data_IF_839202133119
#
_entry.id   IF_839202133119
#
_cell.length_a   1.000
_cell.length_b   1.000
_cell.length_c   1.000
_cell.angle_alpha   90.00
_cell.angle_beta   90.00
_cell.angle_gamma   90.00
#
_symmetry.space_group_name_H-M   'P 1'
#
loop_
_entity.id
_entity.type
_entity.pdbx_description
1 polymer ?
#
# COMPACT_ATOMS: atom_id res chain seq x y z
N UNK A 1 8.86 25.03 -2.93
CA UNK A 1 8.70 22.93 -2.87
C UNK A 1 7.83 22.45 -4.05
N UNK A 2 7.75 21.22 -4.28
CA UNK A 2 7.57 20.77 -5.59
C UNK A 2 5.94 21.78 -6.13
N UNK A 3 5.09 22.15 -5.66
CA UNK A 3 4.01 22.80 -5.73
C UNK A 3 3.95 24.09 -6.57
N UNK A 4 5.29 24.35 -6.14
CA UNK A 4 5.19 25.86 -6.94
C UNK A 4 5.94 25.77 -8.17
N UNK A 5 6.46 24.45 -8.81
CA UNK A 5 7.06 24.07 -10.23
C UNK A 5 6.01 23.23 -10.62
N UNK A 6 5.12 22.68 -9.84
CA UNK A 6 4.08 21.80 -10.43
C UNK A 6 2.65 22.81 -11.20
N UNK A 7 2.10 23.55 -9.98
CA UNK A 7 1.29 24.43 -11.04
C UNK A 7 1.66 25.45 -12.14
N UNK A 8 2.96 25.89 -12.15
CA UNK A 8 3.62 26.86 -12.98
C UNK A 8 3.48 25.31 -14.38
N UNK A 9 3.73 24.26 -14.34
CA UNK A 9 3.85 23.55 -15.37
C UNK A 9 2.77 23.13 -16.00
N UNK A 10 1.97 22.79 -14.94
CA UNK A 10 0.63 22.40 -15.31
C UNK A 10 -0.77 23.06 -15.75
N UNK A 11 -0.47 24.62 -15.96
CA UNK A 11 -1.21 25.67 -16.39
C UNK A 11 -0.63 26.00 -17.65
N UNK A 12 0.84 25.68 -17.73
CA UNK A 12 1.82 26.64 -19.05
C UNK A 12 0.90 25.84 -20.54
N UNK A 13 0.45 26.83 -21.32
CA UNK A 13 -0.14 26.78 -22.42
C UNK A 13 0.62 26.28 -23.37
N UNK A 14 1.68 25.95 -23.47
CA UNK A 14 2.81 25.14 -24.49
C UNK A 14 2.62 23.78 -24.11
N UNK A 15 2.02 23.66 -22.88
CA UNK A 15 2.03 22.09 -22.47
C UNK A 15 0.85 21.64 -23.41
N UNK A 16 1.34 19.97 -24.13
CA UNK A 16 0.20 19.82 -24.86
C UNK A 16 -0.61 18.04 -24.27
N UNK A 17 0.36 17.95 -23.18
CA UNK A 17 0.09 16.72 -22.81
C UNK A 17 0.67 16.60 -20.84
N UNK A 18 -0.05 15.77 -20.47
CA UNK A 18 0.27 15.90 -18.85
C UNK A 18 0.64 14.13 -18.31
N UNK A 19 1.31 13.55 -18.23
CA UNK A 19 1.51 12.28 -17.44
C UNK A 19 1.75 12.57 -16.09
N UNK A 20 0.62 12.20 -15.14
CA UNK A 20 0.97 11.82 -13.85
C UNK A 20 0.97 10.36 -13.29
N UNK A 21 2.03 10.20 -11.89
CA UNK A 21 1.70 9.02 -11.58
C UNK A 21 1.53 9.79 -9.89
N UNK A 22 0.66 9.20 -8.78
CA UNK A 22 0.87 9.81 -7.09
C UNK A 22 -0.82 9.84 -6.61
N UNK A 23 -0.62 10.21 -5.99
CA UNK A 23 -2.07 10.50 -5.23
C UNK A 23 -2.94 10.86 -5.86
N UNK A 24 -4.32 10.44 -5.83
CA UNK A 24 -5.52 10.62 -5.89
C UNK A 24 -5.53 12.47 -6.08
N UNK A 25 -5.42 12.82 -4.75
CA UNK A 25 -5.52 14.07 -4.38
C UNK A 25 -4.70 14.90 -5.17
N UNK A 26 -3.66 14.72 -5.16
CA UNK A 26 -2.71 15.41 -6.47
C UNK A 26 -2.87 15.45 -7.63
N UNK A 27 -4.05 14.43 -7.97
CA UNK A 27 -3.81 13.88 -9.47
C UNK A 27 -4.98 15.05 -10.04
N UNK A 28 -6.24 15.34 -8.60
CA UNK A 28 -7.15 15.93 -9.30
C UNK A 28 -6.92 17.07 -8.95
N UNK A 29 -6.28 17.44 -8.63
CA UNK A 29 -5.52 19.14 -8.31
C UNK A 29 -4.88 19.66 -9.77
N UNK A 30 -4.01 18.93 -10.36
CA UNK A 30 -3.46 19.13 -11.80
C UNK A 30 -4.36 19.31 -12.50
N UNK A 31 -5.59 17.86 -12.54
CA UNK A 31 -6.28 18.21 -14.31
C UNK A 31 -7.30 19.57 -13.67
N UNK A 32 -7.72 19.84 -12.59
CA UNK A 32 -8.65 21.16 -12.40
C UNK A 32 -7.52 22.81 -12.99
N UNK A 33 -6.05 22.63 -12.58
CA UNK A 33 -5.46 23.23 -13.03
C UNK A 33 -4.98 23.69 -14.53
N UNK A 34 -4.70 22.12 -15.22
CA UNK A 34 -4.81 22.10 -16.54
C UNK A 34 -5.74 21.86 -17.51
N UNK A 35 -6.92 22.22 -17.33
CA UNK A 35 -8.11 21.78 -18.26
C UNK A 35 -8.44 23.24 -18.85
N UNK A 36 -7.98 23.93 -18.47
CA UNK A 36 -7.78 25.10 -19.16
C UNK A 36 -7.92 25.04 -20.73
N UNK A 37 -6.03 24.68 -20.70
CA UNK A 37 -5.76 24.17 -21.74
C UNK A 37 -6.33 23.27 -23.00
N UNK A 38 -6.25 22.27 -22.27
CA UNK A 38 -7.38 21.17 -23.05
C UNK A 38 -6.21 20.40 -23.28
N UNK A 39 -5.03 19.99 -22.25
CA UNK A 39 -4.11 18.89 -22.90
C UNK A 39 -4.37 17.52 -22.58
N UNK A 40 -3.74 16.67 -23.60
CA UNK A 40 -3.83 15.44 -23.06
C UNK A 40 -3.66 14.87 -21.99
N UNK A 41 -4.46 14.12 -21.00
CA UNK A 41 -3.79 14.04 -19.63
C UNK A 41 -3.97 11.74 -19.80
N UNK A 42 -2.50 11.76 -19.20
CA UNK A 42 -2.60 10.35 -18.34
C UNK A 42 -2.40 10.41 -16.73
N UNK A 43 -3.11 9.75 -15.92
CA UNK A 43 -3.04 10.02 -14.56
C UNK A 43 -3.49 8.30 -14.22
N UNK A 44 -1.91 7.97 -13.71
CA UNK A 44 -2.02 6.83 -12.60
C UNK A 44 -2.11 7.20 -11.31
N UNK A 45 -3.38 6.33 -10.68
CA UNK A 45 -3.33 7.44 -9.35
C UNK A 45 -3.62 5.82 -8.41
N UNK A 46 -4.14 6.74 -7.03
CA UNK A 46 -3.92 5.44 -5.65
C UNK A 46 -5.35 4.18 -6.34
N UNK A 47 -4.37 3.30 -5.52
CA UNK A 47 -5.48 1.98 -5.53
C UNK A 47 -5.95 0.97 -4.46
N UNK A 48 -6.93 -0.13 -4.31
CA UNK A 48 -7.24 -0.30 -3.57
C UNK A 48 -6.88 -2.31 -4.30
N UNK A 49 -6.24 -2.42 -4.82
CA UNK A 49 -6.44 -3.91 -5.87
C UNK A 49 -6.30 -4.95 -4.65
N UNK A 50 -7.87 -6.09 -5.29
CA UNK A 50 -8.35 -7.07 -4.68
C UNK A 50 -7.36 -8.32 -5.43
N UNK A 51 -7.01 -9.08 -4.49
CA UNK A 51 -6.55 -10.25 -4.92
C UNK A 51 -7.98 -11.19 -4.51
N UNK A 52 -7.85 -12.23 -5.17
CA UNK A 52 -9.29 -13.21 -5.07
C UNK A 52 -8.32 -14.36 -5.25
N UNK A 53 -8.85 -15.35 -4.35
CA UNK A 53 -8.30 -16.70 -3.66
C UNK A 53 -9.45 -17.56 -3.83
N UNK A 54 -9.91 -18.84 -4.60
CA UNK A 54 -10.19 -19.65 -4.91
C UNK A 54 -10.46 -21.02 -3.99
N UNK A 55 -11.59 -21.77 -3.44
CA UNK A 55 -11.31 -23.23 -3.17
C UNK A 55 -10.54 -24.10 -3.47
N UNK A 56 -10.38 -23.69 -5.02
CA UNK A 56 -9.10 -24.82 -6.12
C UNK A 56 -7.96 -24.31 -5.75
N UNK A 57 -7.87 -23.19 -5.27
CA UNK A 57 -6.56 -22.58 -5.25
C UNK A 57 -5.17 -23.43 -4.75
N UNK A 58 -4.16 -23.75 -5.21
CA UNK A 58 -2.80 -24.03 -4.40
C UNK A 58 -2.84 -22.90 -3.23
N UNK A 59 -3.16 -23.68 -2.04
CA UNK A 59 -3.13 -22.65 -1.24
C UNK A 59 -1.77 -21.95 -0.55
N UNK A 60 -0.41 -22.82 -0.69
CA UNK A 60 1.09 -22.35 -0.66
C UNK A 60 1.30 -21.57 -1.45
N UNK A 61 0.84 -21.27 -2.49
CA UNK A 61 1.12 -20.55 -3.99
C UNK A 61 0.30 -19.07 -3.70
N UNK A 62 -0.33 -19.17 -2.77
CA UNK A 62 -1.46 -18.22 -2.76
C UNK A 62 -1.38 -17.64 -1.37
N UNK A 63 -1.00 -17.78 -0.86
CA UNK A 63 -0.15 -17.11 0.25
C UNK A 63 1.30 -16.55 0.01
N UNK A 64 2.18 -17.18 -0.98
CA UNK A 64 3.17 -16.69 -1.02
C UNK A 64 3.15 -15.61 -2.09
N UNK A 65 1.99 -15.58 -2.39
CA UNK A 65 1.58 -14.13 -3.96
C UNK A 65 1.13 -13.33 -3.32
N UNK A 66 0.51 -13.67 -2.28
CA UNK A 66 -0.60 -12.50 -0.96
C UNK A 66 0.85 -11.70 -0.64
N UNK A 67 1.49 -12.77 0.24
CA UNK A 67 2.49 -12.09 1.03
C UNK A 67 3.91 -10.90 0.33
N UNK A 68 3.59 -11.22 -1.17
CA UNK A 68 4.98 -10.93 -2.08
C UNK A 68 3.82 -9.21 -2.49
N UNK A 69 2.74 -10.08 -2.85
CA UNK A 69 2.01 -8.83 -3.56
C UNK A 69 1.66 -7.60 -2.22
N UNK A 70 0.99 -7.86 -1.61
CA UNK A 70 1.09 -6.96 -0.14
C UNK A 70 2.66 -6.19 0.11
N UNK A 71 3.35 -7.03 0.69
CA UNK A 71 4.74 -6.56 1.42
C UNK A 71 5.82 -5.93 0.17
N UNK A 72 6.06 -6.86 -0.80
CA UNK A 72 6.98 -6.63 -1.61
C UNK A 72 7.54 -4.97 -2.06
N UNK A 73 8.31 -4.29 -2.21
CA UNK A 73 8.49 -2.86 -1.61
C UNK A 73 7.92 -2.45 -0.75
N UNK A 74 8.10 -3.14 0.37
CA UNK A 74 7.43 -2.26 1.57
C UNK A 74 6.12 -2.07 1.91
N UNK A 75 5.53 -2.83 0.93
CA UNK A 75 3.71 -2.28 0.19
C UNK A 75 3.82 -0.84 -0.60
N UNK A 76 5.04 0.36 -0.85
CA UNK A 76 5.01 1.19 -1.55
C UNK A 76 4.55 1.18 -2.86
N UNK A 77 3.44 0.22 -3.17
CA UNK A 77 3.29 -0.16 -4.82
C UNK A 77 1.89 0.00 -5.57
N UNK A 78 1.66 1.20 -6.41
CA UNK A 78 0.30 1.39 -6.78
C UNK A 78 -0.63 0.03 -7.18
N UNK A 79 0.30 -1.05 -7.75
CA UNK A 79 -0.32 -2.40 -8.01
C UNK A 79 -0.20 -3.64 -6.41
N UNK A 80 0.00 -2.98 -5.55
CA UNK A 80 0.15 -3.89 -4.00
C UNK A 80 -1.35 -4.56 -3.90
N UNK A 81 -1.32 -5.91 -3.44
CA UNK A 81 -2.48 -6.58 -3.55
C UNK A 81 -3.22 -6.27 -1.89
N UNK A 82 -3.44 -5.29 -1.48
CA UNK A 82 -4.03 -4.79 -0.17
C UNK A 82 -5.46 -4.93 -0.01
N UNK A 83 -5.63 -6.05 -0.70
CA UNK A 83 -7.47 -6.48 0.02
C UNK A 83 -7.12 -8.03 -1.41
N UNK A 84 -7.38 -8.57 0.32
CA UNK A 84 -7.68 -10.39 -0.33
C UNK A 84 -9.10 -10.77 0.06
N UNK A 85 -9.42 -11.70 -0.79
CA UNK A 85 -10.90 -12.34 -1.20
C UNK A 85 -10.43 -13.23 -1.20
N UNK A 86 -11.14 -14.39 -0.21
CA UNK A 86 -10.51 -15.45 0.20
C UNK A 86 -11.88 -16.41 0.17
N UNK A 87 -12.28 -17.49 -0.54
CA UNK A 87 -13.19 -17.98 -0.51
C UNK A 87 -13.59 -18.97 0.92
N UNK A 88 -14.77 -18.86 1.56
CA UNK A 88 -15.13 -19.08 2.98
C UNK A 88 -14.36 -20.78 3.20
N UNK A 89 -14.53 -21.52 2.13
CA UNK A 89 -14.14 -23.32 2.23
C UNK A 89 -12.34 -23.14 2.72
N UNK A 90 -11.72 -22.25 2.32
CA UNK A 90 -10.59 -22.20 2.74
C UNK A 90 -9.45 -20.89 3.00
N UNK A 91 -11.10 -20.44 3.92
CA UNK A 91 -10.88 -18.72 4.72
C UNK A 91 -9.52 -18.80 6.00
N UNK A 92 -9.63 -19.73 6.74
CA UNK A 92 -8.96 -20.07 8.19
C UNK A 92 -7.85 -20.30 7.29
N UNK A 93 -7.92 -21.48 7.04
CA UNK A 93 -6.30 -21.90 6.43
C UNK A 93 -5.26 -20.95 5.84
N UNK A 94 -5.26 -20.01 5.11
CA UNK A 94 -5.35 -19.34 3.94
C UNK A 94 -4.81 -18.34 5.10
N UNK A 95 -5.61 -17.91 5.97
CA UNK A 95 -5.58 -17.05 6.80
C UNK A 95 -4.00 -16.74 8.00
N UNK A 96 -4.36 -18.63 8.53
CA UNK A 96 -3.06 -18.77 9.60
C UNK A 96 -1.78 -19.22 9.02
N UNK A 97 -2.27 -19.30 7.80
CA UNK A 97 -0.16 -19.84 6.91
C UNK A 97 -0.33 -18.46 6.21
N UNK A 98 -0.53 -17.44 6.24
CA UNK A 98 -0.41 -15.75 5.75
C UNK A 98 -0.21 -15.15 6.86
N UNK A 99 -0.68 -15.08 8.28
CA UNK A 99 -0.02 -14.74 9.06
C UNK A 99 1.32 -15.09 9.38
N UNK A 100 1.65 -16.54 9.69
CA UNK A 100 2.66 -17.38 10.09
C UNK A 100 3.84 -16.78 8.97
N UNK A 101 3.89 -16.67 7.88
CA UNK A 101 4.49 -16.02 6.85
C UNK A 101 5.04 -14.38 6.78
N UNK A 102 3.88 -14.32 7.35
CA UNK A 102 3.90 -12.53 7.90
C UNK A 102 4.81 -12.46 8.62
N UNK A 103 4.68 -12.83 10.21
CA UNK A 103 5.50 -13.02 11.30
C UNK A 103 7.08 -13.04 11.07
N UNK A 104 6.98 -14.02 9.82
CA UNK A 104 8.45 -14.49 9.39
C UNK A 104 9.36 -13.39 8.75
N UNK A 105 8.70 -12.37 8.44
CA UNK A 105 9.76 -11.51 7.52
C UNK A 105 10.39 -10.41 7.82
N UNK A 106 11.69 -10.77 7.91
CA UNK A 106 12.65 -9.81 8.44
C UNK A 106 12.35 -8.31 7.73
N UNK A 107 12.19 -7.38 8.61
CA UNK A 107 12.13 -5.92 8.88
C UNK A 107 13.77 -5.57 9.12
N UNK A 108 14.56 -4.64 7.98
CA UNK A 108 15.39 -4.58 8.11
C UNK A 108 16.02 -3.21 7.26
N UNK A 109 17.26 -2.95 7.81
CA UNK A 109 18.02 -1.75 6.49
C UNK A 109 17.87 -2.11 5.49
N UNK A 110 17.74 -1.46 4.44
CA UNK A 110 17.57 -1.69 2.95
C UNK A 110 18.66 -2.31 2.23
N UNK A 111 19.59 -2.10 2.66
CA UNK A 111 21.07 -2.52 1.96
C UNK A 111 21.34 -3.81 3.03
N UNK A 112 20.85 -4.21 4.02
CA UNK A 112 21.49 -5.19 4.94
C UNK A 112 21.10 -6.78 4.15
N UNK A 113 22.07 -7.80 4.22
CA UNK A 113 21.43 -8.77 3.37
C UNK A 113 20.40 -9.34 4.25
N UNK A 114 19.58 -10.21 3.55
CA UNK A 114 18.37 -10.95 4.40
C UNK A 114 17.55 -10.02 4.67
N UNK A 115 17.30 -8.57 4.59
CA UNK A 115 16.19 -7.99 4.48
C UNK A 115 15.30 -8.43 3.31
N UNK A 116 14.00 -8.51 4.03
CA UNK A 116 12.95 -8.27 3.12
C UNK A 116 11.92 -7.30 3.18
N UNK A 117 12.12 -6.55 3.92
CA UNK A 117 11.05 -5.34 4.25
C UNK A 117 12.46 -4.08 4.44
N UNK A 118 12.22 -3.06 3.85
CA UNK A 118 12.80 -1.80 4.31
C UNK A 118 12.04 -1.24 4.82
N UNK A 119 12.65 0.28 4.67
CA UNK A 119 12.19 1.49 5.25
C UNK A 119 10.98 1.98 4.87
N UNK A 120 9.72 2.90 5.25
CA UNK A 120 8.83 3.64 4.81
C UNK A 120 9.35 4.23 4.43
N UNK A 121 8.92 5.30 3.32
CA UNK A 121 9.87 6.32 2.56
C UNK A 121 9.94 7.56 3.32
N UNK A 122 9.12 7.95 4.08
CA UNK A 122 9.01 9.01 4.75
C UNK A 122 8.37 8.89 6.76
N UNK A 123 8.47 9.56 7.60
CA UNK A 123 8.08 9.92 8.24
C UNK A 123 6.60 10.16 8.58
N UNK A 124 5.84 11.16 7.70
CA UNK A 124 4.92 11.17 7.11
C UNK A 124 4.10 10.12 6.97
N UNK A 125 4.62 9.42 5.53
CA UNK A 125 4.26 8.09 5.97
C UNK A 125 3.99 7.11 6.87
N UNK A 126 4.66 7.00 7.42
CA UNK A 126 4.87 5.95 8.75
C UNK A 126 3.60 6.72 9.96
N UNK A 127 3.21 7.52 9.74
CA UNK A 127 2.02 7.92 10.48
C UNK A 127 0.58 7.77 10.16
N UNK A 128 1.07 8.15 8.92
CA UNK A 128 -0.51 7.86 8.06
C UNK A 128 -0.57 6.64 8.02
N UNK A 129 0.31 5.35 7.77
CA UNK A 129 0.15 3.98 7.65
C UNK A 129 -0.33 3.39 9.52
N UNK A 130 0.33 3.83 10.75
CA UNK A 130 -0.21 3.69 12.10
C UNK A 130 -1.52 4.14 12.12
N UNK A 131 -1.83 5.73 11.67
CA UNK A 131 -3.07 5.81 11.60
C UNK A 131 -4.20 4.91 11.02
N UNK A 132 -3.57 4.63 9.87
CA UNK A 132 -4.83 3.31 9.45
C UNK A 132 -4.33 1.81 10.41
N UNK A 133 -3.92 2.00 11.20
CA UNK A 133 -4.06 0.76 11.47
C UNK A 133 -5.24 1.20 13.40
N UNK A 134 -5.14 2.39 13.59
CA UNK A 134 -5.92 2.31 14.37
C UNK A 134 -7.29 2.73 13.90
N UNK A 135 -7.48 3.32 12.84
CA UNK A 135 -9.05 3.33 11.64
C UNK A 135 -9.05 1.62 12.27
N UNK A 136 -8.46 0.90 11.69
CA UNK A 136 -9.54 -0.36 12.11
C UNK A 136 -9.08 -1.37 12.53
N UNK A 137 -8.61 -0.91 13.87
CA UNK A 137 -9.02 -1.00 15.19
C UNK A 137 -10.30 -0.38 15.41
N UNK A 138 -11.12 0.64 15.44
CA UNK A 138 -11.63 1.31 15.73
C UNK A 138 -12.93 1.09 14.73
N UNK A 139 -12.69 0.62 13.79
CA UNK A 139 -14.24 -0.30 12.63
C UNK A 139 -13.97 -1.47 13.10
N UNK A 140 -13.54 -2.14 14.25
CA UNK A 140 -13.67 -3.57 14.68
C UNK A 140 -12.90 -4.52 13.67
N UNK A 141 -11.76 -4.49 13.02
CA UNK A 141 -10.75 -4.99 12.23
C UNK A 141 -9.98 -5.80 13.29
N UNK A 142 -9.78 -6.94 13.17
CA UNK A 142 -8.79 -8.02 13.73
C UNK A 142 -7.47 -7.69 13.48
N UNK A 143 -6.53 -7.58 14.54
CA UNK A 143 -5.30 -7.08 14.12
C UNK A 143 -4.12 -8.66 14.21
N UNK A 144 -4.49 -9.20 13.05
CA UNK A 144 -3.30 -11.32 13.79
C UNK A 144 -2.53 -11.06 14.11
N UNK A 145 -2.06 -9.82 13.30
CA UNK A 145 -0.07 -9.47 13.72
C UNK A 145 0.07 -8.22 13.16
N UNK A 146 1.49 -7.73 13.59
CA UNK A 146 2.03 -6.50 13.27
C UNK A 146 1.42 -5.17 13.46
N UNK A 147 1.53 -4.01 11.98
CA UNK A 147 1.20 -2.68 12.04
C UNK A 147 1.55 -2.19 13.38
N UNK A 148 2.77 -2.23 13.83
CA UNK A 148 3.78 -1.12 14.83
C UNK A 148 4.94 -0.63 14.34
N UNK A 149 5.36 0.36 15.45
CA UNK A 149 6.51 0.85 14.63
C UNK A 149 7.81 0.00 15.01
N UNK A 150 8.70 0.03 14.16
CA UNK A 150 9.79 -0.90 15.20
C UNK A 150 11.28 0.48 15.20
N UNK A 151 11.61 -0.16 16.23
CA UNK A 151 13.21 0.78 16.36
C UNK A 151 14.32 -0.43 16.19
N UNK A 152 15.12 0.00 15.17
CA UNK A 152 16.30 -0.87 14.82
C UNK A 152 17.26 -0.33 15.33
N UNK A 153 18.52 -0.93 14.87
CA UNK A 153 19.94 -0.36 15.20
C UNK A 153 20.23 0.58 14.51
N UNK A 154 19.89 0.96 12.97
CA UNK A 154 19.30 2.12 12.04
C UNK A 154 18.44 3.12 12.39
N UNK A 155 18.84 4.22 11.94
CA UNK A 155 17.63 5.21 12.00
C UNK A 155 16.37 4.86 10.84
N UNK A 156 15.68 5.09 10.96
CA UNK A 156 14.31 4.83 9.63
C UNK A 156 13.29 5.08 10.06
N UNK A 157 12.19 4.51 9.11
CA UNK A 157 10.68 4.58 9.47
C UNK A 157 10.37 3.16 9.16
N UNK A 158 10.65 2.44 10.53
CA UNK A 158 10.25 0.99 10.51
C UNK A 158 8.81 0.66 10.85
N UNK A 159 8.35 -0.29 10.11
CA UNK A 159 6.62 -1.16 10.64
C UNK A 159 6.58 -2.14 10.21
N UNK A 160 6.41 -3.13 11.49
CA UNK A 160 6.19 -4.81 11.14
C UNK A 160 4.79 -4.89 10.07
N UNK A 161 5.17 -5.82 9.02
CA UNK A 161 3.96 -6.09 8.50
C UNK A 161 2.93 -6.73 9.11
N UNK A 162 1.73 -6.12 8.44
CA UNK A 162 0.60 -6.58 9.43
C UNK A 162 -0.53 -7.11 8.39
N UNK A 163 -1.11 -8.27 9.18
CA UNK A 163 -2.67 -8.68 8.74
C UNK A 163 -3.72 -8.35 9.95
N UNK A 164 -4.75 -7.98 8.81
CA UNK A 164 -5.84 -7.70 9.38
C UNK A 164 -7.53 -8.21 8.53
N UNK A 165 -8.00 -9.08 9.73
CA UNK A 165 -9.05 -9.87 9.37
C UNK A 165 -10.56 -9.05 9.71
N UNK A 166 -11.51 -9.76 9.23
CA UNK A 166 -12.76 -9.53 9.89
C UNK A 166 -13.34 -8.09 9.36
N UNK A 167 -12.95 -7.43 8.23
CA UNK A 167 -13.23 -6.47 7.49
C UNK A 167 -14.08 -6.13 6.74
N UNK A 168 -15.01 -5.15 6.97
CA UNK A 168 -16.02 -4.74 5.88
C UNK A 168 -15.64 -3.81 4.67
N UNK A 169 -16.61 -4.17 3.70
CA UNK A 169 -16.42 -3.64 2.54
C UNK A 169 -17.02 -1.92 2.22
N UNK A 170 -17.46 -1.55 3.48
CA UNK A 170 -17.85 -0.32 3.74
C UNK A 170 -17.30 0.57 4.56
N UNK A 171 -16.18 0.32 5.11
CA UNK A 171 -14.87 0.31 5.99
C UNK A 171 -14.23 1.64 5.15
N UNK A 172 -13.75 2.59 5.86
CA UNK A 172 -13.20 4.01 5.02
C UNK A 172 -11.68 3.62 4.85
#
# INVERSE_FOLDING_TARGET
AGSTIGDALVSHPAIKAITFTGSVETGRRIAAAAIGNMPRMQMEMGSKNALVIMDDADIDLAVACAANGAFGGTGQKCTASSRLIVHDAIHDEFVEKLVTATKQMVVGHALAEGTQIGPVVSEGQLAMNLDYMDVARAEGGEVLCGGERLSLDHDGYYMSPSVIAGTGNGWR
#
